data_IF_322906574121
#
_entry.id   IF_322906574121
#
_cell.length_a   1.000
_cell.length_b   1.000
_cell.length_c   1.000
_cell.angle_alpha   90.00
_cell.angle_beta   90.00
_cell.angle_gamma   90.00
#
_symmetry.space_group_name_H-M   'P 1'
#
loop_
_entity.id
_entity.type
_entity.pdbx_description
1 polymer ?
#
# COMPACT_ATOMS: atom_id res chain seq x y z
N UNK A 1 -16.21 -18.53 3.77
CA UNK A 1 -15.87 -17.80 2.98
C UNK A 1 -15.74 -16.10 3.53
N UNK A 2 -14.61 -15.30 3.51
CA UNK A 2 -14.58 -13.92 4.09
C UNK A 2 -15.38 -13.50 2.54
N UNK A 3 -16.47 -12.66 2.82
CA UNK A 3 -16.95 -12.08 1.62
C UNK A 3 -16.51 -10.74 1.06
N UNK A 4 -15.49 -10.33 1.73
CA UNK A 4 -14.45 -9.26 1.01
C UNK A 4 -13.08 -9.95 0.27
N UNK A 5 -13.11 -11.23 0.61
CA UNK A 5 -11.62 -11.62 -0.47
C UNK A 5 -12.40 -12.43 -1.49
N UNK A 6 -13.77 -12.68 -1.44
CA UNK A 6 -14.31 -13.54 -2.84
C UNK A 6 -14.82 -12.01 -3.95
N UNK A 7 -15.25 -10.88 -3.43
CA UNK A 7 -15.41 -9.62 -3.71
C UNK A 7 -13.97 -8.82 -4.19
N UNK A 8 -12.63 -9.54 -4.26
CA UNK A 8 -11.46 -8.86 -4.52
C UNK A 8 -11.42 -9.68 -6.13
N UNK A 9 -11.66 -10.67 -6.23
CA UNK A 9 -11.72 -11.09 -7.42
C UNK A 9 -12.10 -10.81 -8.42
N UNK A 10 -13.20 -9.58 -8.53
CA UNK A 10 -14.07 -9.20 -9.51
C UNK A 10 -14.50 -7.68 -9.64
N UNK A 11 -13.78 -6.83 -7.99
CA UNK A 11 -13.95 -5.65 -8.33
C UNK A 11 -12.25 -5.11 -8.09
N UNK A 12 -12.30 -3.88 -8.76
CA UNK A 12 -10.72 -3.37 -8.71
C UNK A 12 -10.50 -3.16 -6.92
N UNK A 13 -9.10 -3.20 -6.86
CA UNK A 13 -8.21 -2.59 -5.98
C UNK A 13 -7.96 -1.46 -5.79
N UNK A 14 -8.88 -1.06 -4.72
CA UNK A 14 -8.69 0.38 -4.15
C UNK A 14 -7.77 1.04 -3.79
N UNK A 15 -6.55 0.56 -4.10
CA UNK A 15 -4.82 1.00 -3.48
C UNK A 15 -4.79 2.17 -3.05
N UNK A 16 -4.93 3.41 -3.98
CA UNK A 16 -4.40 4.25 -3.06
C UNK A 16 -5.58 4.87 -2.09
N UNK A 17 -7.19 4.39 -2.28
CA UNK A 17 -8.10 4.75 -0.63
C UNK A 17 -7.89 3.54 0.45
N UNK A 18 -7.13 2.88 0.21
CA UNK A 18 -6.16 2.38 1.18
C UNK A 18 -4.91 3.03 2.06
N UNK A 19 -4.00 3.43 1.39
CA UNK A 19 -3.04 4.06 1.63
C UNK A 19 -3.28 5.39 2.52
N UNK A 20 -4.48 6.11 1.89
CA UNK A 20 -5.10 7.03 2.34
C UNK A 20 -5.87 7.41 3.66
N UNK A 21 -6.32 5.73 3.42
CA UNK A 21 -6.95 5.38 4.92
C UNK A 21 -6.14 5.22 5.97
N UNK A 22 -5.02 4.58 6.04
CA UNK A 22 -3.82 4.50 6.77
C UNK A 22 -3.38 5.45 7.23
N UNK A 23 -2.71 6.64 6.40
CA UNK A 23 -2.47 8.12 6.78
C UNK A 23 -3.22 8.39 7.27
N UNK A 24 -5.02 8.62 7.64
CA UNK A 24 -5.99 9.19 8.20
C UNK A 24 -5.77 8.22 9.43
N UNK A 25 -5.52 7.53 9.96
CA UNK A 25 -5.18 6.79 11.07
C UNK A 25 -3.80 6.96 11.85
N UNK A 26 -2.84 7.78 10.97
CA UNK A 26 -1.61 8.18 11.90
C UNK A 26 -0.78 7.29 11.28
N UNK A 27 -0.39 6.66 10.10
CA UNK A 27 0.54 5.98 9.48
C UNK A 27 1.51 7.20 8.66
N UNK A 28 2.64 6.87 9.14
CA UNK A 28 3.70 7.82 9.15
C UNK A 28 5.20 7.07 8.40
N UNK A 29 5.07 5.74 8.41
CA UNK A 29 6.25 4.90 7.81
C UNK A 29 5.65 3.71 7.22
N UNK A 30 5.70 3.49 5.78
CA UNK A 30 5.33 2.00 5.01
C UNK A 30 6.28 0.89 4.44
N UNK A 31 6.40 0.04 5.25
CA UNK A 31 6.97 -1.15 5.07
C UNK A 31 7.00 -2.15 4.09
N UNK A 32 7.40 -2.25 2.61
CA UNK A 32 7.29 -3.27 1.66
C UNK A 32 7.99 -3.89 1.76
N UNK A 33 7.28 -5.73 1.87
CA UNK A 33 7.90 -6.42 2.32
C UNK A 33 7.48 -7.72 0.85
N UNK A 34 8.53 -7.85 0.22
CA UNK A 34 8.28 -8.08 -1.48
C UNK A 34 9.88 -8.32 -2.00
N UNK A 35 10.53 -8.75 -3.24
CA UNK A 35 11.12 -8.33 -4.20
C UNK A 35 10.87 -7.07 -4.75
N UNK A 36 11.43 -6.29 -4.39
CA UNK A 36 11.54 -4.91 -6.07
C UNK A 36 10.86 -3.81 -4.79
N UNK A 37 10.30 -2.78 -5.33
CA UNK A 37 9.79 -1.72 -4.51
C UNK A 37 8.61 -1.02 -5.39
N UNK A 38 7.89 -1.89 -5.87
CA UNK A 38 6.78 -0.87 -6.68
C UNK A 38 5.70 -0.42 -5.73
N UNK A 39 5.34 -1.19 -4.66
CA UNK A 39 4.65 -0.41 -3.65
C UNK A 39 5.06 0.55 -2.93
N UNK A 40 6.15 0.33 -2.28
CA UNK A 40 7.12 1.64 -2.41
C UNK A 40 6.80 2.93 -3.08
N UNK A 41 7.05 2.94 -4.02
CA UNK A 41 6.55 3.71 -5.13
C UNK A 41 5.63 4.33 -5.52
N UNK A 42 4.22 3.59 -5.81
CA UNK A 42 3.16 3.81 -5.52
C UNK A 42 3.33 4.82 -4.35
N UNK A 43 3.32 4.30 -3.18
CA UNK A 43 3.07 4.79 -1.54
C UNK A 43 3.82 6.78 -2.23
N UNK A 44 4.88 6.37 -2.42
CA UNK A 44 5.69 7.68 -2.86
C UNK A 44 4.95 8.25 -3.74
N UNK A 45 4.44 8.09 -4.89
CA UNK A 45 3.27 9.07 -5.63
C UNK A 45 2.02 9.54 -5.00
N UNK A 46 1.92 8.95 -3.93
CA UNK A 46 0.27 9.33 -3.11
C UNK A 46 0.74 10.07 -2.15
N UNK A 47 1.93 10.41 -0.98
CA UNK A 47 2.41 10.97 -0.64
C UNK A 47 3.88 11.04 -0.05
N UNK A 48 3.97 12.35 -0.37
CA UNK A 48 5.62 11.96 -0.72
C UNK A 48 6.26 12.47 0.71
N UNK A 49 5.37 13.10 1.99
CA UNK A 49 5.67 13.51 3.19
C UNK A 49 5.97 12.32 4.10
N UNK A 50 5.13 11.10 4.10
CA UNK A 50 5.91 9.85 4.86
C UNK A 50 7.07 8.95 4.19
N UNK A 51 7.36 8.21 5.31
CA UNK A 51 8.81 7.32 5.07
C UNK A 51 8.15 6.10 4.04
N UNK A 52 8.80 6.08 3.07
CA UNK A 52 8.53 4.82 2.46
C UNK A 52 9.62 3.54 2.60
N UNK A 53 9.86 2.40 2.70
CA UNK A 53 10.98 1.70 2.71
C UNK A 53 10.59 0.40 1.75
N UNK A 54 11.58 -0.08 1.33
CA UNK A 54 11.17 -1.56 0.54
C UNK A 54 12.41 -2.27 1.22
N UNK A 55 12.36 -3.61 1.89
CA UNK A 55 13.07 -4.57 2.32
C UNK A 55 14.48 -5.26 1.65
N UNK A 56 13.52 -5.99 0.56
CA UNK A 56 13.94 -6.68 -0.37
C UNK A 56 14.10 -5.75 -2.12
N UNK A 57 15.79 -4.71 -1.42
CA UNK A 57 15.71 -4.51 -2.95
C UNK A 57 16.89 -4.89 -3.98
N UNK A 58 16.63 -5.24 -5.12
CA UNK A 58 17.72 -5.70 -5.84
C UNK A 58 19.41 -5.17 -5.96
#
# INVERSE_FOLDING_TARGET
LDLHLARHLDHPVLWEQGIKTLLGKGARRFVEIGYGNVLTKFGFFIDRSVEHQAFYVS
#
